data_IF_321949435619
#
_entry.id   IF_321949435619
#
_cell.length_a   1.000
_cell.length_b   1.000
_cell.length_c   1.000
_cell.angle_alpha   90.00
_cell.angle_beta   90.00
_cell.angle_gamma   90.00
#
_symmetry.space_group_name_H-M   'P 1'
#
loop_
_entity.id
_entity.type
_entity.pdbx_description
1 polymer ?
#
# COMPACT_ATOMS: atom_id res chain seq x y z
N UNK A 1 -6.11 -17.96 -10.95
CA UNK A 1 -5.58 -16.81 -10.45
C UNK A 1 -4.86 -16.27 -10.38
N UNK A 2 -5.35 -14.58 -10.25
CA UNK A 2 -4.75 -14.00 -10.78
C UNK A 2 -3.47 -12.92 -9.81
N UNK A 3 -2.46 -13.77 -9.92
CA UNK A 3 -1.04 -13.32 -9.47
C UNK A 3 -0.60 -11.74 -9.58
N UNK A 4 -1.26 -10.68 -10.52
CA UNK A 4 -1.10 -9.45 -10.42
C UNK A 4 -1.61 -8.27 -9.35
N UNK A 5 -1.75 -8.97 -7.62
CA UNK A 5 -2.24 -8.28 -6.68
C UNK A 5 -1.53 -8.94 -5.92
N UNK A 6 -0.43 -9.16 -5.76
CA UNK A 6 0.80 -9.41 -4.66
C UNK A 6 0.93 -8.24 -4.19
N UNK A 7 1.50 -8.57 -2.55
CA UNK A 7 1.59 -7.30 -1.48
C UNK A 7 3.22 -7.80 -1.55
N UNK A 8 3.50 -8.48 -0.92
CA UNK A 8 4.73 -8.68 -0.29
C UNK A 8 4.91 -10.27 -0.22
N UNK A 9 6.11 -10.77 -0.80
CA UNK A 9 6.76 -12.33 -0.30
C UNK A 9 7.61 -11.88 0.54
N UNK A 10 7.65 -12.38 2.11
CA UNK A 10 8.39 -12.03 3.45
C UNK A 10 8.80 -13.36 4.19
N UNK A 11 10.15 -13.38 4.08
CA UNK A 11 10.94 -14.92 4.93
C UNK A 11 10.41 -15.01 6.03
N UNK A 12 10.09 -15.90 6.86
CA UNK A 12 9.95 -16.29 7.91
C UNK A 12 10.94 -16.66 8.70
N UNK A 13 11.38 -15.69 9.96
CA UNK A 13 12.52 -15.51 10.47
C UNK A 13 12.57 -16.46 11.52
N UNK A 14 12.70 -17.26 11.15
CA UNK A 14 13.48 -18.75 11.85
C UNK A 14 12.92 -20.25 11.38
N UNK A 15 13.32 -20.62 10.88
CA UNK A 15 14.07 -21.86 9.96
C UNK A 15 15.30 -21.65 8.91
N UNK A 16 16.16 -22.92 8.66
CA UNK A 16 17.13 -22.84 7.68
C UNK A 16 16.52 -23.89 6.57
N UNK A 17 15.49 -24.19 6.34
CA UNK A 17 14.35 -23.92 5.43
C UNK A 17 13.60 -22.97 4.77
N UNK A 18 13.56 -22.55 3.48
CA UNK A 18 12.88 -21.52 2.99
C UNK A 18 11.65 -21.48 2.84
N UNK A 19 11.07 -21.30 4.07
CA UNK A 19 9.78 -20.78 4.16
C UNK A 19 9.40 -19.28 3.78
N UNK A 20 8.34 -18.88 3.17
CA UNK A 20 7.90 -17.51 2.61
C UNK A 20 6.49 -17.58 3.27
N UNK A 21 6.33 -16.53 3.57
CA UNK A 21 4.83 -16.21 3.80
C UNK A 21 4.44 -15.45 2.63
N UNK A 22 3.46 -15.71 1.95
CA UNK A 22 2.60 -14.89 0.64
C UNK A 22 1.53 -13.53 1.35
N UNK A 23 1.51 -12.45 1.41
CA UNK A 23 0.42 -11.51 1.09
C UNK A 23 0.11 -11.20 0.18
N UNK A 24 -1.82 -11.13 -0.16
CA UNK A 24 -2.47 -11.31 -1.14
C UNK A 24 -3.37 -10.08 -0.83
N UNK A 25 -3.63 -8.79 -1.37
CA UNK A 25 -4.42 -7.89 -1.65
C UNK A 25 -5.46 -8.16 -1.76
N UNK A 26 -6.21 -8.56 0.07
CA UNK A 26 -7.55 -8.94 0.07
C UNK A 26 -7.60 -9.76 0.97
N UNK A 27 -7.08 -10.67 0.83
CA UNK A 27 -6.65 -11.67 2.21
C UNK A 27 -5.85 -11.38 3.14
N UNK A 28 -6.69 -11.96 4.50
CA UNK A 28 -6.59 -11.14 5.70
C UNK A 28 -5.47 -12.35 6.65
N UNK A 29 -5.42 -13.49 5.95
CA UNK A 29 -4.33 -14.77 6.12
C UNK A 29 -3.10 -14.84 5.34
N UNK A 30 -2.02 -15.07 6.01
CA UNK A 30 -0.43 -15.39 4.93
C UNK A 30 -0.70 -16.91 4.44
N UNK A 31 -0.84 -17.15 3.19
CA UNK A 31 -0.60 -18.56 3.51
C UNK A 31 0.91 -18.89 3.40
N UNK A 32 0.99 -20.02 3.65
CA UNK A 32 2.71 -20.69 3.78
C UNK A 32 2.96 -21.38 2.31
N UNK A 33 3.93 -20.97 2.02
CA UNK A 33 4.44 -21.71 0.74
C UNK A 33 6.12 -22.39 1.09
N UNK A 34 5.80 -23.92 0.42
CA UNK A 34 6.94 -24.46 0.41
C UNK A 34 8.09 -23.91 -0.21
N UNK A 35 9.43 -24.12 0.34
CA UNK A 35 10.61 -23.85 -0.23
C UNK A 35 11.11 -24.45 -1.83
N UNK A 36 9.81 -25.03 -2.38
CA UNK A 36 10.22 -25.45 -4.05
C UNK A 36 9.49 -24.32 -4.58
N UNK A 37 7.96 -24.37 -4.21
CA UNK A 37 6.89 -22.76 -4.94
C UNK A 37 8.00 -21.58 -4.41
N UNK A 38 8.31 -21.53 -3.36
CA UNK A 38 8.75 -19.78 -3.16
C UNK A 38 9.93 -19.77 -4.63
N UNK A 39 10.62 -20.99 -4.66
CA UNK A 39 11.98 -20.84 -5.75
C UNK A 39 11.05 -20.13 -7.30
N UNK A 40 9.83 -21.06 -7.36
CA UNK A 40 9.00 -20.95 -9.10
C UNK A 40 8.67 -19.26 -8.82
N UNK A 41 8.16 -18.85 -7.41
CA UNK A 41 7.42 -17.29 -7.36
C UNK A 41 8.71 -16.72 -7.12
N UNK A 42 10.17 -16.67 -7.12
CA UNK A 42 11.16 -15.78 -7.00
C UNK A 42 11.59 -15.63 -8.09
N UNK A 43 11.19 -16.89 -9.36
CA UNK A 43 11.98 -16.56 -11.29
C UNK A 43 10.81 -15.78 -11.43
N UNK A 44 9.44 -16.19 -11.48
CA UNK A 44 8.39 -15.52 -11.64
C UNK A 44 8.28 -14.20 -11.30
N UNK A 45 8.32 -13.76 -10.25
CA UNK A 45 8.81 -12.35 -9.46
C UNK A 45 9.83 -11.47 -10.19
N UNK A 46 11.07 -12.21 -10.60
CA UNK A 46 11.89 -11.29 -11.30
C UNK A 46 12.84 -11.09 -10.19
N UNK A 47 13.18 -11.44 -9.21
CA UNK A 47 13.65 -11.17 -8.18
C UNK A 47 15.08 -11.20 -7.64
N UNK A 48 15.56 -12.08 -8.93
CA UNK A 48 17.13 -12.62 -9.27
C UNK A 48 17.79 -11.89 -10.31
N UNK A 49 16.61 -10.54 -11.13
CA UNK A 49 17.24 -9.55 -12.00
C UNK A 49 17.97 -8.49 -11.31
N UNK A 50 18.21 -8.85 -10.42
CA UNK A 50 19.53 -7.70 -9.89
C UNK A 50 20.75 -7.21 -10.69
N UNK A 51 21.07 -7.69 -12.46
CA UNK A 51 21.38 -7.40 -13.52
C UNK A 51 21.09 -7.14 -14.67
N UNK A 52 20.81 -6.49 -15.08
CA UNK A 52 20.54 -5.84 -16.46
C UNK A 52 19.12 -6.09 -17.20
N UNK A 53 18.24 -5.89 -16.23
CA UNK A 53 17.15 -5.00 -16.43
C UNK A 53 16.78 -3.25 -16.75
N UNK A 54 17.71 -3.25 -17.80
CA UNK A 54 17.75 -1.41 -18.35
C UNK A 54 16.37 -1.21 -18.31
N UNK A 55 15.60 -1.03 -17.36
CA UNK A 55 13.72 -0.46 -17.16
C UNK A 55 14.39 0.74 -18.36
N UNK A 56 13.70 0.51 -19.68
CA UNK A 56 13.52 1.18 -20.27
C UNK A 56 12.21 2.04 -20.09
N UNK A 57 12.28 2.81 -19.08
CA UNK A 57 11.41 3.87 -18.32
C UNK A 57 10.72 4.14 -19.61
N UNK A 58 9.41 3.77 -20.15
CA UNK A 58 8.72 4.45 -21.27
C UNK A 58 8.56 6.32 -20.91
N UNK A 59 9.01 7.01 -22.23
CA UNK A 59 9.56 8.12 -21.78
C UNK A 59 8.43 9.29 -20.91
N UNK A 60 7.54 8.81 -21.10
CA UNK A 60 6.23 9.17 -20.69
C UNK A 60 6.34 9.27 -18.84
N UNK A 61 6.94 8.22 -18.30
CA UNK A 61 6.78 8.09 -17.06
C UNK A 61 7.86 8.99 -16.14
N UNK A 62 8.92 9.07 -17.27
CA UNK A 62 10.03 10.05 -16.39
C UNK A 62 9.97 11.25 -16.70
N UNK A 63 9.01 11.95 -17.61
CA UNK A 63 8.36 13.29 -17.73
C UNK A 63 7.32 13.71 -16.55
N UNK A 64 6.31 12.28 -16.43
CA UNK A 64 5.69 12.52 -15.17
C UNK A 64 6.38 12.69 -13.87
N UNK A 65 7.28 11.25 -13.77
CA UNK A 65 8.49 11.77 -12.59
C UNK A 65 8.83 13.26 -12.37
N UNK A 66 9.35 14.24 -13.59
CA UNK A 66 9.69 15.16 -13.53
C UNK A 66 9.09 15.95 -13.40
N UNK A 67 7.48 16.23 -13.92
CA UNK A 67 6.50 16.96 -13.18
C UNK A 67 5.88 16.91 -12.29
N UNK A 68 5.72 15.42 -11.63
CA UNK A 68 5.05 15.21 -10.11
C UNK A 68 6.25 15.99 -9.23
N UNK A 69 8.00 15.89 -8.84
CA UNK A 69 8.49 16.35 -8.12
C UNK A 69 8.19 16.94 -7.29
N UNK A 70 7.49 18.07 -7.12
CA UNK A 70 7.08 19.27 -6.11
C UNK A 70 5.55 18.55 -5.73
N UNK A 71 4.45 18.18 -6.07
CA UNK A 71 3.34 16.87 -5.44
C UNK A 71 4.33 15.84 -4.41
N UNK A 72 5.03 15.14 -5.28
CA UNK A 72 5.99 14.43 -4.10
C UNK A 72 6.57 14.73 -2.79
N UNK A 73 7.34 15.89 -3.22
CA UNK A 73 7.80 16.35 -2.13
C UNK A 73 6.97 16.61 -1.05
N UNK A 74 5.64 17.50 -1.28
CA UNK A 74 4.16 17.59 -0.66
C UNK A 74 3.63 16.35 0.16
N UNK A 75 3.92 15.44 -0.22
CA UNK A 75 3.76 13.94 -0.04
C UNK A 75 4.72 13.85 1.16
N UNK A 76 5.72 13.56 0.88
CA UNK A 76 6.73 13.28 1.47
C UNK A 76 6.88 13.91 2.75
N UNK A 77 6.66 15.51 2.84
CA UNK A 77 6.03 16.07 3.96
C UNK A 77 4.99 15.86 4.66
N UNK A 78 4.01 15.42 4.06
CA UNK A 78 2.65 14.99 4.69
C UNK A 78 3.08 13.93 5.56
N UNK A 79 3.36 12.91 5.26
CA UNK A 79 3.58 11.33 5.79
C UNK A 79 4.97 11.57 6.72
N UNK A 80 5.78 12.85 6.88
CA UNK A 80 6.61 12.78 7.63
C UNK A 80 6.09 13.73 8.71
N UNK A 81 5.40 14.41 8.76
CA UNK A 81 4.19 14.92 9.56
C UNK A 81 3.25 14.09 10.36
N UNK A 82 2.50 13.20 9.76
CA UNK A 82 1.54 11.95 10.31
C UNK A 82 2.52 11.21 10.35
N UNK A 83 3.62 10.52 10.48
CA UNK A 83 4.33 9.72 11.31
C UNK A 83 5.05 10.12 12.73
N UNK A 84 5.23 11.68 12.66
CA UNK A 84 5.68 12.19 13.78
C UNK A 84 4.49 12.75 14.53
N UNK A 85 3.44 12.20 14.26
CA UNK A 85 2.39 13.06 15.14
C UNK A 85 2.22 12.87 16.33
N UNK A 86 1.96 13.20 17.52
CA UNK A 86 1.35 12.77 18.87
C UNK A 86 -0.21 12.14 18.95
N UNK A 87 0.14 10.89 20.07
CA UNK A 87 -1.73 10.53 19.58
C UNK A 87 -2.34 11.52 19.98
N UNK A 88 -2.15 12.01 21.08
CA UNK A 88 -3.24 12.89 20.81
C UNK A 88 -3.77 14.21 20.30
N UNK A 89 -2.94 14.73 19.15
CA UNK A 89 -3.03 15.30 18.44
C UNK A 89 -3.74 14.62 17.10
N UNK A 90 -3.92 13.16 17.24
CA UNK A 90 -4.10 12.13 15.84
C UNK A 90 -5.65 12.03 16.09
N UNK A 91 -5.88 11.78 17.61
CA UNK A 91 -7.33 11.80 18.60
C UNK A 91 -8.11 13.21 18.38
N UNK A 92 -7.78 14.22 18.32
CA UNK A 92 -8.33 15.79 17.90
C UNK A 92 -8.98 15.90 16.73
N UNK A 93 -7.44 14.89 15.98
CA UNK A 93 -7.99 15.59 14.16
C UNK A 93 -9.35 14.30 13.84
N UNK A 94 -9.05 12.81 14.23
CA UNK A 94 -9.47 11.81 14.06
C UNK A 94 -11.58 12.62 14.54
N UNK A 95 -11.42 13.42 15.65
CA UNK A 95 -12.62 13.79 16.20
C UNK A 95 -13.66 14.88 15.31
N UNK A 96 -12.60 16.14 14.91
CA UNK A 96 -13.32 17.01 13.79
C UNK A 96 -13.53 16.63 12.73
N UNK A 97 -12.71 15.66 11.81
CA UNK A 97 -13.18 14.51 11.02
C UNK A 97 -14.39 13.79 11.03
N UNK A 98 -15.17 13.23 12.05
CA UNK A 98 -16.03 12.93 12.18
C UNK A 98 -16.98 13.68 12.62
N UNK A 99 -16.98 14.89 13.43
CA UNK A 99 -17.86 16.26 13.03
C UNK A 99 -18.49 16.33 11.67
N UNK A 100 -16.93 16.64 11.16
CA UNK A 100 -17.42 16.99 9.69
C UNK A 100 -18.12 15.83 8.82
N UNK A 101 -17.68 14.81 9.10
CA UNK A 101 -18.92 13.63 8.24
C UNK A 101 -20.32 13.49 8.73
N UNK A 102 -20.50 13.90 10.01
CA UNK A 102 -22.03 14.00 10.63
C UNK A 102 -22.50 15.34 9.89
N UNK A 103 -21.67 16.83 9.82
CA UNK A 103 -22.12 17.73 9.02
C UNK A 103 -22.61 17.83 7.66
N UNK A 104 -21.68 16.93 6.51
CA UNK A 104 -21.84 16.59 5.07
C UNK A 104 -23.20 15.66 5.58
N UNK A 105 -23.31 14.83 6.27
CA UNK A 105 -24.38 14.15 5.85
C UNK A 105 -26.06 14.48 6.24
N UNK A 106 -26.19 15.04 7.44
CA UNK A 106 -26.55 15.77 7.97
C UNK A 106 -27.74 17.38 6.86
N UNK A 107 -27.03 17.25 6.12
CA UNK A 107 -26.99 18.69 5.45
C UNK A 107 -27.32 18.04 3.53
N UNK A 108 -27.09 16.78 3.69
CA UNK A 108 -27.94 15.77 2.43
C UNK A 108 -29.39 14.99 2.54
N UNK A 109 -29.88 14.73 1.35
CA UNK A 109 -30.74 14.57 1.61
C UNK A 109 -30.81 12.48 1.95
N UNK A 110 -31.84 11.62 2.32
CA UNK A 110 -31.97 10.68 2.87
C UNK A 110 -31.70 10.24 1.52
N UNK A 111 -30.58 8.76 1.60
CA UNK A 111 -29.73 8.10 0.25
C UNK A 111 -29.19 8.99 -0.35
N UNK A 112 -28.73 9.81 -0.27
CA UNK A 112 -27.55 10.90 -0.36
C UNK A 112 -25.99 11.27 0.48
N UNK A 113 -26.74 10.52 1.51
CA UNK A 113 -25.70 10.36 2.18
C UNK A 113 -24.13 9.64 2.06
N UNK A 114 -23.02 10.35 2.35
CA UNK A 114 -21.39 9.78 2.22
C UNK A 114 -21.10 8.90 3.05
N UNK A 115 -21.40 9.00 4.48
CA UNK A 115 -20.42 8.64 5.03
C UNK A 115 -21.24 7.66 6.29
N UNK A 116 -22.83 7.99 6.70
CA UNK A 116 -23.38 6.95 7.13
C UNK A 116 -23.82 5.89 6.23
N UNK A 117 -23.74 4.73 7.15
CA UNK A 117 -24.33 3.40 6.00
C UNK A 117 -25.66 3.77 5.74
N UNK A 118 -26.14 3.57 4.81
CA UNK A 118 -27.39 3.39 4.06
C UNK A 118 -28.37 2.18 4.58
#
# INVERSE_FOLDING_TARGET
MDISRFVALIPTTNVTQGDYELILEGYSTPINIEASDARALEDLLQLNQNQQKQVNTPKWEQEQLKRNQRPLELLAKRIKLHQNMLEAEAQERQEVFEDFKHIIDSERLPGQKLYSEK
#
